data_IF_203777288233
#
_entry.id   IF_203777288233
#
_cell.length_a   1.000
_cell.length_b   1.000
_cell.length_c   1.000
_cell.angle_alpha   90.00
_cell.angle_beta   90.00
_cell.angle_gamma   90.00
#
_symmetry.space_group_name_H-M   'P 1'
#
loop_
_entity.id
_entity.type
_entity.pdbx_description
1 polymer ?
#
# COMPACT_ATOMS: atom_id res chain seq x y z
N UNK A 1 -21.58 12.45 2.88
CA UNK A 1 -20.65 12.02 2.17
C UNK A 1 -19.09 12.79 1.33
N UNK A 2 -18.26 13.02 2.58
CA UNK A 2 -16.90 14.54 2.09
C UNK A 2 -16.69 13.84 0.75
N UNK A 3 -16.59 15.02 0.03
CA UNK A 3 -16.39 15.37 -1.50
C UNK A 3 -14.70 14.48 -1.18
N UNK A 4 -14.52 13.73 -2.68
CA UNK A 4 -13.51 13.58 -2.93
C UNK A 4 -12.65 14.25 -2.91
N UNK A 5 -10.83 14.06 -1.96
CA UNK A 5 -10.19 15.04 -1.80
C UNK A 5 -9.39 15.48 -3.55
N UNK A 6 -9.95 16.86 -3.62
CA UNK A 6 -8.96 17.92 -4.10
C UNK A 6 -7.52 17.56 -4.21
N UNK A 7 -7.04 16.95 -5.22
CA UNK A 7 -5.72 16.61 -5.38
C UNK A 7 -4.27 16.84 -4.05
N UNK A 8 -3.98 15.71 -3.26
CA UNK A 8 -3.10 16.26 -2.22
C UNK A 8 -1.70 16.35 -2.63
N UNK A 9 -1.84 17.16 -3.19
CA UNK A 9 -0.34 17.96 -3.20
C UNK A 9 0.67 18.53 -2.58
N UNK A 10 0.45 19.15 -1.32
CA UNK A 10 1.20 19.53 0.02
C UNK A 10 1.53 18.04 0.47
N UNK A 11 3.38 18.32 1.16
CA UNK A 11 3.76 17.81 1.82
C UNK A 11 3.19 17.26 3.14
N UNK A 12 2.34 18.13 4.21
CA UNK A 12 1.33 17.98 4.81
C UNK A 12 0.35 17.27 4.80
N UNK A 13 -0.28 17.41 3.32
CA UNK A 13 -1.82 16.21 2.88
C UNK A 13 -1.06 14.90 2.67
N UNK A 14 0.12 14.74 2.04
CA UNK A 14 0.54 13.50 1.68
C UNK A 14 1.18 12.86 3.28
N UNK A 15 1.97 13.56 4.24
CA UNK A 15 1.86 13.12 5.41
C UNK A 15 0.72 12.54 5.84
N UNK A 16 -0.46 13.18 5.88
CA UNK A 16 -1.95 12.79 6.31
C UNK A 16 -2.06 11.49 5.41
N UNK A 17 -2.38 11.44 4.86
CA UNK A 17 -2.85 10.86 3.79
C UNK A 17 -1.79 9.14 4.38
N UNK A 18 -0.67 9.27 4.48
CA UNK A 18 0.19 8.36 4.76
C UNK A 18 -0.08 7.68 6.31
N UNK A 19 -0.46 8.43 7.15
CA UNK A 19 -0.76 8.00 8.11
C UNK A 19 -2.21 7.54 8.50
N UNK A 20 -3.26 7.97 7.47
CA UNK A 20 -4.61 7.25 7.57
C UNK A 20 -5.07 6.36 6.24
N UNK A 21 -4.17 6.07 5.23
CA UNK A 21 -4.48 5.21 4.60
C UNK A 21 -3.13 4.08 4.32
N UNK A 22 -3.83 2.80 4.26
CA UNK A 22 -2.42 1.52 4.21
C UNK A 22 -2.44 1.95 2.76
N UNK A 23 -0.82 1.75 2.09
CA UNK A 23 -0.50 2.04 0.28
C UNK A 23 -0.41 0.51 0.46
N UNK A 24 -0.78 0.29 -1.23
CA UNK A 24 -0.22 -0.86 -2.22
C UNK A 24 1.05 -1.20 -1.71
N UNK A 25 1.79 -0.44 -1.74
CA UNK A 25 3.10 -0.46 -1.61
C UNK A 25 3.98 0.77 -1.02
N UNK A 26 4.64 0.52 0.73
CA UNK A 26 4.78 1.43 1.08
C UNK A 26 6.32 1.71 1.01
N UNK A 27 7.00 3.09 1.47
CA UNK A 27 8.49 3.44 1.61
C UNK A 27 8.84 3.08 3.18
N UNK A 28 10.14 2.48 3.21
CA UNK A 28 11.08 2.48 4.97
C UNK A 28 11.64 3.98 5.01
N UNK A 29 12.37 4.02 5.74
CA UNK A 29 12.86 5.04 6.84
C UNK A 29 14.02 5.85 5.76
N UNK A 30 14.47 4.86 5.00
CA UNK A 30 15.77 4.83 4.01
C UNK A 30 15.16 5.33 2.65
N UNK A 31 13.57 5.26 2.33
CA UNK A 31 13.20 5.68 1.20
C UNK A 31 12.89 4.64 0.30
N UNK A 32 13.64 3.16 0.66
CA UNK A 32 13.55 2.25 -0.46
C UNK A 32 12.09 1.38 -0.40
N UNK A 33 10.87 1.33 -1.60
CA UNK A 33 10.19 0.38 -1.24
C UNK A 33 10.20 -1.17 -0.60
N UNK A 34 9.10 -1.20 0.63
CA UNK A 34 9.31 -2.10 1.60
C UNK A 34 7.96 -2.56 1.76
N UNK A 35 7.70 -3.53 2.36
CA UNK A 35 6.64 -4.83 2.40
C UNK A 35 5.47 -4.03 4.03
N UNK A 36 6.45 -3.72 4.80
CA UNK A 36 6.40 -3.72 5.74
C UNK A 36 4.98 -3.10 6.44
N UNK A 37 4.39 -2.27 5.59
CA UNK A 37 3.16 -1.47 5.39
C UNK A 37 2.11 -1.58 4.66
N UNK A 38 2.60 -2.20 3.68
CA UNK A 38 1.97 -2.36 2.63
C UNK A 38 1.08 -3.59 2.26
N UNK A 39 0.08 -3.42 1.64
CA UNK A 39 -1.02 -4.61 1.40
C UNK A 39 -1.05 -5.50 0.84
N UNK A 40 0.29 -5.37 0.70
CA UNK A 40 0.98 -6.56 -0.46
C UNK A 40 1.98 -7.60 0.21
N UNK A 41 2.10 -8.73 0.30
CA UNK A 41 3.43 -9.46 1.22
C UNK A 41 4.48 -9.25 -0.36
N UNK A 42 4.11 -9.60 -1.53
CA UNK A 42 5.51 -9.59 -2.45
C UNK A 42 4.63 -8.75 -3.85
N UNK A 43 5.34 -8.48 -4.27
CA UNK A 43 5.50 -7.67 -5.52
C UNK A 43 6.30 -7.65 -6.73
N UNK A 44 6.23 -7.69 -8.20
CA UNK A 44 7.22 -7.83 -9.23
C UNK A 44 6.37 -7.19 -10.21
N UNK A 45 7.68 -6.17 -11.26
CA UNK A 45 7.43 -5.40 -11.99
C UNK A 45 7.54 -6.49 -13.39
N UNK A 46 7.07 -6.20 -14.88
CA UNK A 46 7.59 -6.42 -16.22
C UNK A 46 8.16 -5.97 -16.25
N UNK A 47 9.31 -6.57 -17.23
CA UNK A 47 11.11 -5.88 -17.66
C UNK A 47 10.28 -4.16 -18.27
N UNK A 48 9.51 -4.38 -18.95
CA UNK A 48 9.06 -3.29 -19.76
C UNK A 48 8.61 -1.91 -18.92
N UNK A 49 8.17 -2.57 -17.01
CA UNK A 49 7.61 -1.48 -16.24
C UNK A 49 6.05 -1.34 -17.04
N UNK A 50 5.29 -2.04 -17.51
CA UNK A 50 3.80 -2.14 -17.62
C UNK A 50 2.94 -2.54 -16.80
N UNK A 51 3.88 -3.66 -16.34
CA UNK A 51 2.77 -4.69 -15.85
C UNK A 51 2.77 -4.78 -13.97
N UNK A 52 2.38 -4.29 -12.90
CA UNK A 52 2.64 -5.00 -11.96
C UNK A 52 1.95 -6.02 -11.36
N UNK A 53 2.47 -6.94 -11.18
CA UNK A 53 1.83 -7.84 -10.09
C UNK A 53 1.88 -8.44 -8.63
N UNK A 54 1.34 -8.14 -8.21
CA UNK A 54 0.95 -8.75 -6.80
C UNK A 54 0.50 -9.43 -6.06
N UNK A 55 0.98 -10.15 -4.76
CA UNK A 55 -0.01 -11.19 -4.09
C UNK A 55 0.24 -10.52 -2.86
N UNK A 56 -1.45 -10.40 -2.81
CA UNK A 56 -2.13 -9.85 -1.44
C UNK A 56 -1.79 -10.96 -0.27
N UNK A 57 -2.02 -10.25 0.53
CA UNK A 57 -1.93 -11.13 2.25
C UNK A 57 -3.45 -11.21 2.21
N UNK A 58 -3.90 -12.65 1.99
CA UNK A 58 -5.21 -12.69 2.38
C UNK A 58 -5.43 -12.52 3.91
N UNK A 59 -6.23 -11.50 4.74
CA UNK A 59 -7.10 -11.70 6.05
C UNK A 59 -6.85 -13.49 6.04
N UNK A 60 -6.53 -14.27 7.17
CA UNK A 60 -6.45 -15.65 7.25
C UNK A 60 -8.12 -15.83 7.94
N UNK A 61 -9.13 -15.94 7.38
CA UNK A 61 -10.32 -16.46 7.28
C UNK A 61 -9.85 -16.88 8.60
N UNK A 62 -10.27 -17.24 9.64
CA UNK A 62 -10.35 -18.10 10.91
C UNK A 62 -10.47 -19.50 10.78
N UNK A 63 -9.16 -20.36 10.49
CA UNK A 63 -9.44 -21.82 10.89
C UNK A 63 -9.70 -22.27 12.76
N UNK A 64 -10.66 -22.13 12.33
CA UNK A 64 -11.19 -22.79 13.75
C UNK A 64 -12.15 -24.19 13.42
N UNK A 65 -11.02 -25.42 13.54
CA UNK A 65 -11.59 -26.91 14.05
C UNK A 65 -12.38 -26.67 15.61
N UNK A 66 -13.28 -27.00 15.18
CA UNK A 66 -13.99 -27.59 16.72
C UNK A 66 -15.40 -28.43 16.24
#
# INVERSE_FOLDING_TARGET
>A
MPPPPLALTTTQDLQYAGHVYDPLISGDEKGQLASNRSLVESWSISEDARTLTVKRMLDQEGGGAG
#
